data_IF_070757410748
#
_entry.id   IF_070757410748
#
_cell.length_a   1.000
_cell.length_b   1.000
_cell.length_c   1.000
_cell.angle_alpha   90.00
_cell.angle_beta   90.00
_cell.angle_gamma   90.00
#
_symmetry.space_group_name_H-M   'P 1'
#
loop_
_entity.id
_entity.type
_entity.pdbx_description
1 polymer ?
#
# COMPACT_ATOMS: atom_id res chain seq x y z
N UNK A 1 -9.30 1.64 20.72
CA UNK A 1 -8.04 0.80 20.85
C UNK A 1 -7.91 0.87 19.48
N UNK A 2 -6.28 1.24 19.42
CA UNK A 2 -6.07 1.53 18.26
C UNK A 2 -5.13 0.10 17.61
N UNK A 3 -5.79 -0.93 16.48
CA UNK A 3 -5.51 -2.04 16.29
C UNK A 3 -4.07 -1.64 15.77
N UNK A 4 -3.00 -1.98 16.47
CA UNK A 4 -1.54 -2.03 15.61
C UNK A 4 -1.49 -3.56 14.40
N UNK A 5 -1.81 -2.60 13.29
CA UNK A 5 -1.75 -3.47 12.01
C UNK A 5 -0.28 -3.84 11.71
N UNK A 6 0.51 -3.13 11.51
CA UNK A 6 1.88 -3.22 11.34
C UNK A 6 3.06 -4.63 12.11
N UNK A 7 2.31 -5.19 12.47
CA UNK A 7 3.36 -6.13 13.48
C UNK A 7 3.24 -7.39 12.80
N UNK A 8 3.86 -7.52 11.56
CA UNK A 8 4.35 -8.52 10.59
C UNK A 8 5.51 -8.84 10.26
N UNK A 9 6.87 -9.95 9.98
CA UNK A 9 7.91 -9.75 9.68
C UNK A 9 8.27 -8.69 8.59
N UNK A 10 7.40 -8.35 7.62
CA UNK A 10 7.32 -8.07 6.28
C UNK A 10 7.59 -6.34 6.73
N UNK A 11 6.83 -5.81 7.21
CA UNK A 11 6.53 -4.26 8.40
C UNK A 11 7.95 -4.06 9.05
N UNK A 12 8.56 -5.02 9.37
CA UNK A 12 10.20 -5.19 10.35
C UNK A 12 11.06 -4.62 9.39
N UNK A 13 11.54 -5.91 8.04
CA UNK A 13 12.57 -5.27 7.35
C UNK A 13 12.18 -4.24 6.66
N UNK A 14 11.20 -3.74 6.44
CA UNK A 14 10.79 -2.83 5.25
C UNK A 14 11.00 -1.61 5.74
N UNK A 15 10.87 -1.27 7.30
CA UNK A 15 11.06 -0.15 7.96
C UNK A 15 11.93 0.59 7.63
N UNK A 16 13.48 -0.18 7.28
CA UNK A 16 14.66 0.48 7.38
C UNK A 16 14.68 1.33 6.05
N UNK A 17 13.81 0.82 5.27
CA UNK A 17 13.55 1.78 3.25
C UNK A 17 13.04 3.71 4.10
N UNK A 18 13.84 4.46 3.73
CA UNK A 18 13.65 5.85 3.86
C UNK A 18 12.52 6.09 2.45
N UNK A 19 11.80 7.13 2.63
CA UNK A 19 10.57 7.62 2.20
C UNK A 19 11.68 9.03 1.61
N UNK A 20 12.05 8.70 0.23
CA UNK A 20 12.57 9.57 -0.93
C UNK A 20 11.93 10.68 -1.50
N UNK A 21 10.70 10.33 -1.03
CA UNK A 21 9.34 11.15 -1.84
C UNK A 21 9.20 12.54 -1.22
N UNK A 22 8.53 13.45 -2.46
CA UNK A 22 9.04 14.96 -2.00
C UNK A 22 7.92 15.03 -0.71
N UNK A 23 7.97 15.37 0.04
CA UNK A 23 6.97 15.63 1.35
C UNK A 23 5.87 16.15 1.57
N UNK A 24 5.71 17.33 0.36
CA UNK A 24 4.09 17.82 0.23
C UNK A 24 3.10 17.16 -0.79
N UNK A 25 4.23 15.81 -1.43
CA UNK A 25 2.98 15.02 -2.11
C UNK A 25 2.82 13.61 -1.67
N UNK A 26 3.49 13.35 -0.26
CA UNK A 26 3.06 12.14 0.44
C UNK A 26 1.91 12.02 1.30
N UNK A 27 0.92 11.66 0.86
CA UNK A 27 -0.39 11.17 1.16
C UNK A 27 -0.59 9.78 2.29
N UNK A 28 0.43 8.77 1.46
CA UNK A 28 0.05 7.51 1.92
C UNK A 28 2.14 7.05 2.13
N UNK A 29 1.79 6.51 3.31
CA UNK A 29 3.27 5.15 3.74
C UNK A 29 3.60 4.63 2.58
N UNK A 30 5.00 4.81 2.24
CA UNK A 30 5.60 4.02 1.38
C UNK A 30 5.96 2.74 1.45
N UNK A 31 5.26 2.21 3.23
CA UNK A 31 5.73 0.62 3.09
C UNK A 31 4.35 0.31 2.68
N UNK A 32 3.22 0.61 2.51
CA UNK A 32 1.63 0.36 2.65
C UNK A 32 1.91 -0.34 0.94
N UNK A 33 2.61 1.23 0.04
CA UNK A 33 2.93 1.16 -1.27
C UNK A 33 3.30 -0.56 -1.73
N UNK A 34 4.87 -0.48 -1.09
CA UNK A 34 5.61 -1.73 -1.24
C UNK A 34 4.85 -3.10 -0.94
N UNK A 35 4.31 -2.69 0.52
CA UNK A 35 3.19 -3.94 0.10
C UNK A 35 2.69 -4.11 -0.64
N UNK A 36 1.61 -3.31 -0.84
CA UNK A 36 0.30 -3.85 -1.96
C UNK A 36 1.41 -4.41 -3.24
N UNK A 37 2.08 -3.78 -3.77
CA UNK A 37 2.69 -4.09 -5.18
C UNK A 37 3.69 -5.43 -4.95
N UNK A 38 4.58 -5.53 -4.18
CA UNK A 38 4.85 -7.14 -3.50
C UNK A 38 3.54 -7.78 -4.06
N UNK A 39 2.88 -8.05 -3.12
CA UNK A 39 1.50 -9.14 -3.07
C UNK A 39 0.55 -9.62 -4.48
N UNK A 40 0.62 -8.02 -5.17
CA UNK A 40 -0.05 -8.06 -6.26
C UNK A 40 1.27 -9.06 -7.29
N UNK A 41 2.19 -8.70 -7.28
CA UNK A 41 3.20 -8.98 -8.15
C UNK A 41 3.56 -10.23 -8.19
N UNK A 42 3.32 -11.05 -6.92
CA UNK A 42 3.22 -12.75 -6.83
C UNK A 42 1.82 -13.04 -7.12
N UNK A 43 0.84 -11.66 -7.24
CA UNK A 43 -0.66 -12.56 -7.46
C UNK A 43 0.14 -12.07 -9.47
N UNK A 44 0.85 -12.10 -9.95
CA UNK A 44 1.25 -12.00 -11.78
C UNK A 44 0.17 -10.82 -12.17
N UNK A 45 0.28 -9.43 -11.54
CA UNK A 45 0.32 -8.28 -11.82
C UNK A 45 1.38 -7.66 -12.38
N UNK A 46 1.68 -7.45 -13.64
CA UNK A 46 2.83 -7.05 -14.07
C UNK A 46 2.68 -4.77 -14.62
N UNK A 47 2.10 -4.40 -14.27
CA UNK A 47 1.47 -3.34 -14.33
C UNK A 47 0.95 -2.62 -13.03
N UNK A 48 1.05 -1.18 -13.04
CA UNK A 48 0.56 0.16 -12.09
C UNK A 48 -1.18 -0.36 -12.30
N UNK A 49 -1.73 -0.44 -13.37
CA UNK A 49 -3.63 -0.73 -13.24
C UNK A 49 -3.83 -1.62 -12.83
N UNK A 50 -2.56 -3.04 -13.50
CA UNK A 50 -3.46 -4.74 -13.17
C UNK A 50 -2.98 -4.24 -11.38
N UNK A 51 -1.93 -3.84 -11.07
CA UNK A 51 -1.58 -3.61 -9.19
C UNK A 51 -2.96 -2.97 -8.63
N UNK A 52 -3.33 -1.81 -8.90
CA UNK A 52 -4.35 -1.14 -8.97
C UNK A 52 -5.65 -1.74 -8.44
N UNK A 53 -6.14 -2.31 -9.52
CA UNK A 53 -7.49 -3.12 -10.07
C UNK A 53 -6.99 -4.50 -9.20
N UNK A 54 -6.30 -5.00 -8.66
CA UNK A 54 -5.85 -5.75 -7.77
C UNK A 54 -6.35 -5.39 -6.52
N UNK A 55 -5.90 -4.57 -5.92
CA UNK A 55 -6.10 -3.70 -4.67
C UNK A 55 -7.34 -3.13 -4.26
N UNK A 56 -8.07 -3.25 -5.40
CA UNK A 56 -9.27 -2.32 -5.38
C UNK A 56 -9.97 -3.68 -5.02
N UNK A 57 -9.91 -4.77 -5.88
CA UNK A 57 -10.60 -6.42 -6.05
C UNK A 57 -10.54 -7.18 -4.61
N UNK A 58 -9.34 -6.65 -3.94
CA UNK A 58 -8.91 -7.18 -2.31
C UNK A 58 -8.53 -6.63 -1.31
N UNK A 59 -9.60 -5.02 -1.41
CA UNK A 59 -9.41 -4.32 -0.54
C UNK A 59 -9.75 -4.96 0.99
N UNK A 60 -10.60 -5.75 0.73
CA UNK A 60 -10.99 -6.61 2.27
C UNK A 60 -9.65 -7.28 3.45
N UNK A 61 -9.41 -7.85 1.71
CA UNK A 61 -7.79 -8.42 2.39
C UNK A 61 -6.78 -7.51 2.98
N UNK A 62 -6.64 -6.62 2.28
CA UNK A 62 -5.63 -5.17 2.71
C UNK A 62 -5.73 -4.96 3.49
N UNK A 63 -7.08 -4.54 4.04
CA UNK A 63 -7.83 -4.09 5.65
C UNK A 63 -7.14 -4.81 6.18
N UNK A 64 -6.61 -6.34 6.39
CA UNK A 64 -6.13 -6.92 7.59
C UNK A 64 -4.47 -6.73 7.81
N UNK A 65 -3.80 -6.00 6.76
CA UNK A 65 -2.14 -5.50 7.22
C UNK A 65 -2.72 -3.84 6.83
N UNK A 66 -3.28 -3.01 6.49
CA UNK A 66 -3.08 -2.13 6.09
C UNK A 66 -4.05 -0.80 6.90
N UNK A 67 -3.78 0.38 6.94
CA UNK A 67 -4.75 1.39 7.78
C UNK A 67 -5.25 2.22 6.15
N UNK A 68 -5.89 1.84 6.05
CA UNK A 68 -7.18 2.73 4.94
C UNK A 68 -7.71 3.64 5.68
N UNK A 69 -7.88 5.31 5.24
CA UNK A 69 -8.59 6.21 5.63
C UNK A 69 -9.79 5.75 4.85
N UNK A 70 -10.12 5.91 3.61
CA UNK A 70 -10.85 5.64 2.71
C UNK A 70 -10.88 4.43 1.42
N UNK A 71 -12.15 4.49 0.83
CA UNK A 71 -11.76 3.45 -0.40
C UNK A 71 -11.21 4.34 -1.39
N UNK A 72 -11.02 5.38 -1.85
CA UNK A 72 -10.34 6.32 -2.54
C UNK A 72 -8.89 6.50 -2.15
N UNK A 73 -8.42 6.29 -1.16
CA UNK A 73 -7.51 5.93 -0.56
C UNK A 73 -6.12 5.14 -1.07
N UNK A 74 -6.94 4.08 -1.91
CA UNK A 74 -6.14 3.06 -2.64
C UNK A 74 -5.73 3.78 -3.39
N UNK A 75 -6.83 4.16 -4.26
CA UNK A 75 -6.68 5.05 -5.87
C UNK A 75 -5.81 5.46 -6.15
N UNK A 76 -5.37 7.00 -4.90
CA UNK A 76 -4.49 7.81 -4.95
C UNK A 76 -3.29 6.97 -4.38
N UNK A 77 -2.75 6.00 -4.43
CA UNK A 77 -1.78 5.16 -4.02
C UNK A 77 -1.01 5.01 -5.47
N UNK A 78 -1.80 4.49 -6.13
CA UNK A 78 -0.78 4.41 -7.65
C UNK A 78 -1.71 5.17 -8.79
N UNK A 79 -2.39 6.03 -8.31
CA UNK A 79 -2.60 6.58 -9.91
C UNK A 79 -1.67 8.47 -9.97
N UNK A 80 -1.35 8.56 -8.71
CA UNK A 80 -0.68 10.06 -9.08
C UNK A 80 -1.39 11.14 -8.84
N UNK A 81 -2.72 10.63 -8.75
CA UNK A 81 -3.65 12.05 -9.11
C UNK A 81 -3.69 12.41 -7.54
N UNK A 82 -3.50 13.89 -7.83
CA UNK A 82 -3.33 14.77 -6.31
C UNK A 82 -5.25 15.39 -6.20
#
# INVERSE_FOLDING_TARGET
>A
MAVKKYKKSFFEHFSIIYDTRQEGKIRHKLIDIIFTAVAATICNCDDWEDIKAWAIEREDWLRKYLLYKTKTDILSRFTGIY
#
